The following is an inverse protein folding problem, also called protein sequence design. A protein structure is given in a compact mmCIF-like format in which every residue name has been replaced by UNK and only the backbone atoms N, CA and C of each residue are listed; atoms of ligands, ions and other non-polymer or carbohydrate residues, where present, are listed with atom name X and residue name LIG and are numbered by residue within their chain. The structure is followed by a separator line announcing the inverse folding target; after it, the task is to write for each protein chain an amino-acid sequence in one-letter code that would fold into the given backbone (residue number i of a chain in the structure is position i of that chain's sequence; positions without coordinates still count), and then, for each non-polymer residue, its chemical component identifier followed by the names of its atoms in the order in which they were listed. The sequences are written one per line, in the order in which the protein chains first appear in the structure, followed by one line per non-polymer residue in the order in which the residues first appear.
data_IF_345594916731
#
_entry.id   IF_345594916731
#
_cell.length_a   1.000
_cell.length_b   1.000
_cell.length_c   1.000
_cell.angle_alpha   90.00
_cell.angle_beta   90.00
_cell.angle_gamma   90.00
#
_symmetry.space_group_name_H-M   'P 1'
#
loop_
_entity.id
_entity.type
_entity.pdbx_description
1 polymer ?
#
# COMPACT_ATOMS: atom_id res chain seq x y z
N UNK A 1 -8.35 15.22 -38.79
CA UNK A 1 -7.75 13.68 -38.30
C UNK A 1 -6.96 14.31 -37.07
N UNK A 2 -5.84 15.32 -37.43
CA UNK A 2 -4.71 15.83 -35.76
C UNK A 2 -5.50 15.84 -34.40
N UNK A 3 -6.80 17.03 -34.73
CA UNK A 3 -7.16 16.84 -33.43
C UNK A 3 -7.53 15.93 -32.56
N UNK A 4 -7.64 14.49 -33.44
CA UNK A 4 -8.12 12.99 -33.07
C UNK A 4 -7.05 12.48 -31.97
N UNK A 5 -5.83 12.52 -32.81
CA UNK A 5 -4.55 12.19 -32.61
C UNK A 5 -4.01 12.86 -31.20
N UNK A 6 -4.10 13.92 -31.46
CA UNK A 6 -3.92 15.22 -30.51
C UNK A 6 -4.97 14.83 -28.62
N UNK A 7 -5.86 14.49 -28.60
CA UNK A 7 -6.83 14.18 -28.09
C UNK A 7 -6.27 12.62 -27.44
N UNK A 8 -5.97 11.87 -28.03
CA UNK A 8 -5.66 10.81 -27.70
C UNK A 8 -4.06 10.25 -26.97
N UNK A 9 -3.56 11.36 -27.51
CA UNK A 9 -2.57 11.69 -26.70
C UNK A 9 -2.13 11.85 -25.54
N UNK A 10 -3.20 12.96 -25.66
CA UNK A 10 -3.02 13.58 -24.23
C UNK A 10 -4.10 12.61 -23.48
N UNK A 11 -5.21 12.09 -23.40
CA UNK A 11 -5.89 11.23 -22.91
C UNK A 11 -4.90 10.10 -22.04
N UNK A 12 -3.96 9.51 -22.86
CA UNK A 12 -2.70 8.17 -22.63
C UNK A 12 -1.81 8.69 -21.85
N UNK A 13 -1.29 10.11 -22.15
CA UNK A 13 -0.68 10.62 -20.97
C UNK A 13 -1.29 10.72 -19.03
N UNK A 14 -2.63 10.97 -19.34
CA UNK A 14 -3.31 11.54 -18.03
C UNK A 14 -4.06 10.00 -17.68
N UNK A 15 -4.07 9.15 -18.38
CA UNK A 15 -4.24 7.73 -17.77
C UNK A 15 -3.01 7.62 -17.42
N UNK A 16 -1.79 7.35 -17.68
CA UNK A 16 -0.85 6.97 -17.24
C UNK A 16 -0.35 7.52 -15.62
N UNK A 17 -0.54 9.29 -15.10
CA UNK A 17 -0.22 10.15 -14.63
C UNK A 17 -1.47 9.84 -13.45
N UNK A 18 -2.81 9.17 -14.07
CA UNK A 18 -3.42 8.70 -12.97
C UNK A 18 -3.65 7.35 -12.15
N UNK A 19 -3.05 6.60 -12.78
CA UNK A 19 -2.33 5.35 -12.36
C UNK A 19 -0.84 5.36 -11.06
N UNK A 20 -0.05 6.47 -12.02
CA UNK A 20 1.18 6.71 -10.76
C UNK A 20 0.21 7.54 -9.47
N UNK A 21 -0.14 8.43 -9.41
CA UNK A 21 -0.87 9.44 -8.23
C UNK A 21 -1.82 8.38 -7.25
N UNK A 22 -2.27 7.51 -8.13
CA UNK A 22 -3.14 6.43 -6.99
C UNK A 22 -2.29 5.23 -6.37
N UNK A 23 -1.08 4.99 -7.15
CA UNK A 23 -0.14 4.11 -6.11
C UNK A 23 0.57 4.75 -5.24
N UNK A 24 0.74 6.12 -5.20
CA UNK A 24 1.23 7.57 -4.25
C UNK A 24 0.57 7.58 -2.96
N UNK A 25 -1.09 7.68 -3.74
CA UNK A 25 -1.96 7.38 -2.57
C UNK A 25 -2.51 6.43 -1.83
N UNK A 26 -2.01 5.13 -2.74
CA UNK A 26 -2.08 3.96 -1.32
C UNK A 26 -0.79 3.56 -0.58
N UNK A 27 0.08 3.88 -1.36
CA UNK A 27 1.68 4.22 -0.81
C UNK A 27 1.37 5.08 1.05
N UNK A 28 1.06 6.32 0.78
CA UNK A 28 0.71 7.20 1.39
C UNK A 28 -0.47 6.70 2.80
N UNK A 29 -1.25 6.09 2.21
CA UNK A 29 -2.01 5.67 3.03
C UNK A 29 -2.10 3.73 3.77
N UNK A 30 -0.92 3.40 3.23
CA UNK A 30 -0.53 2.56 4.07
C UNK A 30 0.52 2.55 5.13
N UNK A 31 1.76 3.67 4.93
CA UNK A 31 2.62 4.30 5.99
C UNK A 31 1.94 5.17 6.88
N UNK A 32 0.87 5.80 6.61
CA UNK A 32 0.36 6.92 7.83
C UNK A 32 -0.38 6.41 9.19
N UNK A 33 -1.31 5.24 8.87
CA UNK A 33 -2.01 4.34 10.09
C UNK A 33 -0.72 3.49 10.43
N UNK A 34 0.17 3.36 10.17
CA UNK A 34 0.81 2.13 10.84
C UNK A 34 1.74 2.87 11.67
N UNK A 35 2.40 4.31 11.21
CA UNK A 35 3.74 4.78 11.54
C UNK A 35 5.03 4.05 10.91
N UNK A 36 4.60 2.79 10.25
CA UNK A 36 6.03 2.00 9.70
C UNK A 36 5.99 2.21 8.10
N UNK A 37 7.07 1.66 7.54
CA UNK A 37 8.18 2.31 6.43
C UNK A 37 7.36 1.41 5.67
N UNK A 38 6.44 1.45 4.54
CA UNK A 38 5.92 0.64 3.14
C UNK A 38 6.78 -0.56 3.48
N UNK A 39 8.29 -0.89 3.06
CA UNK A 39 9.16 -1.82 3.50
C UNK A 39 8.86 -3.12 4.35
N UNK A 40 8.46 -2.27 5.62
CA UNK A 40 8.67 -3.08 6.54
C UNK A 40 7.23 -4.15 6.09
N UNK A 41 6.28 -3.24 6.04
CA UNK A 41 4.78 -3.49 5.81
C UNK A 41 4.75 -4.92 4.67
N UNK A 42 5.91 -4.37 3.62
CA UNK A 42 5.74 -5.14 2.58
C UNK A 42 6.70 -6.52 3.13
N UNK A 43 7.96 -6.42 3.52
CA UNK A 43 8.40 -7.47 4.24
C UNK A 43 7.57 -8.41 5.42
N UNK A 44 6.82 -8.22 6.06
CA UNK A 44 5.81 -8.46 6.63
C UNK A 44 5.05 -9.36 5.69
N UNK A 45 4.20 -8.67 5.04
CA UNK A 45 2.96 -9.43 4.26
C UNK A 45 4.14 -10.68 3.34
N UNK A 46 5.02 -10.63 3.18
CA UNK A 46 5.91 -11.19 2.08
C UNK A 46 6.63 -12.58 3.28
N UNK A 47 6.38 -12.39 4.79
CA UNK A 47 7.31 -13.26 5.49
C UNK A 47 5.40 -14.30 6.06
N UNK A 48 4.50 -13.64 6.26
CA UNK A 48 3.19 -13.93 7.18
C UNK A 48 2.28 -14.21 5.60
N UNK A 49 2.96 -14.36 4.16
CA UNK A 49 2.00 -15.02 2.90
C UNK A 49 0.86 -14.04 2.82
N UNK A 50 0.63 -12.93 3.01
CA UNK A 50 -0.66 -12.14 2.97
C UNK A 50 -0.35 -11.89 1.50
N UNK A 51 -1.29 -12.66 0.39
CA UNK A 51 -1.36 -11.79 -0.70
C UNK A 51 -2.78 -10.96 -0.91
N UNK A 52 -2.46 -9.47 -0.33
CA UNK A 52 -3.31 -8.59 -0.42
C UNK A 52 -2.48 -7.76 -1.37
N UNK A 53 -3.23 -7.18 -2.62
CA UNK A 53 -2.54 -5.89 -3.22
C UNK A 53 -2.95 -4.70 -2.48
N UNK A 54 -2.20 -3.72 -2.50
CA UNK A 54 -1.58 -2.43 -1.95
C UNK A 54 -2.92 -1.37 -1.95
N UNK A 55 -4.20 -1.59 -3.03
CA UNK A 55 -5.27 -1.04 -3.30
C UNK A 55 -5.97 -1.80 -2.18
N UNK A 56 -6.48 -2.64 -1.89
CA UNK A 56 -7.49 -3.55 -0.88
C UNK A 56 -7.06 -3.16 0.17
N UNK A 57 -5.71 -3.04 0.57
CA UNK A 57 -4.96 -3.13 1.78
C UNK A 57 -5.37 -1.86 2.34
N UNK A 58 -5.18 -0.93 1.58
CA UNK A 58 -5.16 0.44 1.94
C UNK A 58 -6.97 1.28 1.45
N UNK A 59 -7.01 0.13 1.59
CA UNK A 59 -8.71 0.45 1.51
C UNK A 59 -9.04 0.17 3.13
N UNK A 60 -8.79 -1.08 3.56
CA UNK A 60 -9.24 -1.80 4.65
C UNK A 60 -8.58 -1.11 5.99
N UNK A 61 -7.24 -0.43 5.43
CA UNK A 61 -6.53 0.67 6.88
C UNK A 61 -7.63 1.69 7.42
N UNK A 62 -8.31 2.15 5.92
CA UNK A 62 -9.29 3.08 5.93
C UNK A 62 -10.60 3.00 6.68
N UNK A 63 -10.96 2.33 6.08
CA UNK A 63 -12.75 1.64 6.24
C UNK A 63 -12.93 0.99 7.71
N UNK A 64 -12.25 0.00 8.19
CA UNK A 64 -12.02 -0.73 9.02
C UNK A 64 -11.31 -0.77 10.12
N UNK A 65 -11.44 -0.20 11.34
CA UNK A 65 -10.65 0.20 12.02
C UNK A 65 -9.95 -0.85 13.00
N UNK A 66 -10.88 -1.92 13.48
CA UNK A 66 -10.77 -3.27 13.81
C UNK A 66 -9.69 -3.87 12.75
N UNK A 67 -10.27 -3.66 12.02
CA UNK A 67 -8.90 -4.26 10.64
C UNK A 67 -7.67 -3.86 10.54
N UNK A 68 -7.21 -2.59 10.45
CA UNK A 68 -5.92 -1.56 11.18
C UNK A 68 -5.39 -2.13 12.57
N UNK A 69 -6.46 -2.13 13.48
CA UNK A 69 -5.65 -2.39 15.07
C UNK A 69 -4.97 -3.80 15.14
N UNK A 70 -6.12 -5.14 14.62
CA UNK A 70 -5.81 -6.20 14.77
C UNK A 70 -3.99 -6.40 13.73
N UNK A 71 -4.16 -6.05 12.70
CA UNK A 71 -3.19 -5.71 11.48
C UNK A 71 -1.62 -5.25 12.48
N UNK A 72 -1.78 -4.37 13.11
CA UNK A 72 -0.84 -3.65 14.04
C UNK A 72 -0.20 -4.40 15.05
N UNK A 73 -1.13 -5.05 15.84
CA UNK A 73 -0.77 -5.91 17.17
C UNK A 73 -0.15 -7.11 16.28
N UNK A 74 -0.69 -7.49 15.33
CA UNK A 74 0.09 -8.70 14.59
C UNK A 74 1.92 -8.63 14.13
N UNK A 75 1.58 -7.68 13.45
CA UNK A 75 3.14 -6.77 13.14
C UNK A 75 4.02 -6.41 14.00
N UNK A 76 3.39 -5.89 15.52
CA UNK A 76 4.16 -5.46 16.32
C UNK A 76 4.95 -7.09 17.27
N UNK A 77 4.27 -7.82 17.29
CA UNK A 77 4.39 -9.19 17.74
C UNK A 77 5.07 -9.70 16.52
N UNK A 78 5.28 -9.85 15.28
CA UNK A 78 5.67 -10.48 14.35
C UNK A 78 7.14 -9.27 14.44
N UNK A 79 7.26 -8.55 14.69
CA UNK A 79 8.99 -7.47 14.67
C UNK A 79 9.31 -7.91 16.00
N UNK A 80 8.78 -8.09 17.17
CA UNK A 80 9.20 -8.27 18.42
C UNK A 80 9.92 -9.87 18.44
N UNK A 81 8.94 -10.60 18.05
CA UNK A 81 9.71 -12.18 17.67
C UNK A 81 10.89 -12.25 16.77
N UNK A 82 11.07 -11.28 16.07
CA UNK A 82 12.57 -11.19 15.08
C UNK A 82 13.34 -10.92 16.01
N UNK A 83 13.10 -9.33 16.40
CA UNK A 83 14.39 -9.02 17.69
C UNK A 83 14.51 -10.04 18.73
N UNK A 84 13.81 -10.83 19.14
CA UNK A 84 14.31 -11.57 20.13
C UNK A 84 15.43 -13.37 19.33
N UNK A 85 14.94 -13.35 18.07
CA UNK A 85 15.68 -14.13 17.75
C UNK A 85 16.72 -13.94 16.77
N UNK A 86 17.14 -12.45 16.84
CA UNK A 86 18.39 -12.06 16.64
C UNK A 86 19.66 -11.83 17.24
N UNK A 87 19.31 -11.51 19.10
CA UNK A 87 19.78 -11.42 19.96
C UNK A 87 20.50 -12.78 20.88
#
# INVERSE_FOLDING_TARGET
MLRKLKKEITCTKSRKLKKKVFHQNFVKRLGSPTNSKLNLTTYFNSKEKIYLNRKLLSSLFITEGGFLFSWKKWTNSFFSRFIEWGS
#
